data_IF_493985620889
#
_entry.id   IF_493985620889
#
_cell.length_a   1.000
_cell.length_b   1.000
_cell.length_c   1.000
_cell.angle_alpha   90.00
_cell.angle_beta   90.00
_cell.angle_gamma   90.00
#
_symmetry.space_group_name_H-M   'P 1'
#
loop_
_entity.id
_entity.type
_entity.pdbx_description
1 polymer ?
#
# COMPACT_ATOMS: atom_id res chain seq x y z
N UNK A 1 3.83 -17.44 -16.52
CA UNK A 1 5.29 -16.75 -16.15
C UNK A 1 5.16 -18.10 -14.93
N UNK A 2 6.50 -18.52 -14.19
CA UNK A 2 6.20 -18.52 -12.98
C UNK A 2 6.81 -17.41 -11.56
N UNK A 3 5.98 -17.12 -10.76
CA UNK A 3 6.08 -16.49 -9.78
C UNK A 3 6.40 -16.89 -8.57
N UNK A 4 7.85 -16.56 -7.67
CA UNK A 4 8.04 -16.77 -6.59
C UNK A 4 7.84 -15.47 -5.71
N UNK A 5 7.31 -16.05 -4.25
CA UNK A 5 6.79 -15.20 -3.39
C UNK A 5 7.41 -15.48 -1.84
N UNK A 6 8.27 -14.33 -1.69
CA UNK A 6 8.45 -14.20 -0.33
C UNK A 6 7.55 -12.78 0.59
N UNK A 7 7.35 -13.45 1.92
CA UNK A 7 6.68 -12.11 2.87
C UNK A 7 7.59 -12.32 3.86
N UNK A 8 7.80 -11.18 4.27
CA UNK A 8 8.66 -10.67 5.51
C UNK A 8 7.77 -9.84 6.17
N UNK A 9 7.40 -9.59 7.77
CA UNK A 9 7.04 -8.58 8.48
C UNK A 9 7.52 -8.57 9.44
N UNK A 10 7.70 -7.61 10.40
CA UNK A 10 8.02 -7.34 11.57
C UNK A 10 8.34 -6.03 12.39
N UNK A 11 7.49 -6.24 13.63
CA UNK A 11 7.58 -5.46 14.33
C UNK A 11 8.18 -4.16 14.89
N UNK A 12 9.74 -4.36 14.46
CA UNK A 12 10.88 -3.66 14.89
C UNK A 12 10.76 -3.23 16.15
N UNK A 13 11.06 -2.38 16.59
CA UNK A 13 11.29 -1.54 18.31
C UNK A 13 9.75 -1.09 18.46
N UNK A 14 8.35 -1.48 17.39
CA UNK A 14 7.08 -1.14 17.92
C UNK A 14 6.67 -2.13 18.86
N UNK A 15 5.72 -1.70 19.73
CA UNK A 15 4.63 -2.83 20.69
C UNK A 15 4.02 -3.54 20.09
N UNK A 16 3.30 -3.13 18.74
CA UNK A 16 2.54 -3.96 17.81
C UNK A 16 3.40 -3.93 16.49
N UNK A 17 2.46 -5.06 15.09
CA UNK A 17 2.88 -4.81 14.01
C UNK A 17 1.46 -4.12 13.22
N UNK A 18 1.95 -2.89 12.85
CA UNK A 18 0.47 -2.20 11.98
C UNK A 18 0.76 -2.48 10.94
N UNK A 19 1.84 -3.23 10.29
CA UNK A 19 2.08 -3.75 8.71
C UNK A 19 0.69 -5.03 8.68
N UNK A 20 0.22 -4.94 7.56
CA UNK A 20 -0.70 -6.05 6.31
C UNK A 20 0.11 -6.47 4.97
N UNK A 21 0.08 -8.01 4.86
CA UNK A 21 0.69 -8.32 3.71
C UNK A 21 0.02 -9.49 3.05
N UNK A 22 -0.65 -9.09 1.97
CA UNK A 22 -0.79 -10.10 1.27
C UNK A 22 -0.95 -10.79 -0.23
N UNK A 23 -0.81 -11.91 -0.83
CA UNK A 23 -0.71 -12.20 -2.21
C UNK A 23 -1.44 -12.64 -2.54
N UNK A 24 -1.64 -13.15 -3.62
CA UNK A 24 -2.84 -14.18 -4.28
C UNK A 24 -1.80 -14.46 -6.13
N UNK A 25 -2.55 -14.67 -6.62
CA UNK A 25 -2.69 -15.26 -8.15
C UNK A 25 -2.72 -13.81 -8.84
N UNK A 26 -1.32 -13.46 -9.23
CA UNK A 26 -0.85 -12.23 -9.63
C UNK A 26 -1.17 -10.89 -9.12
N UNK A 27 -1.30 -10.69 -8.10
CA UNK A 27 -1.30 -9.20 -6.77
C UNK A 27 -1.03 -9.35 -5.31
N UNK A 28 -0.38 -8.73 -5.10
CA UNK A 28 0.82 -8.34 -4.34
C UNK A 28 0.47 -7.22 -3.38
N UNK A 29 -0.09 -7.10 -2.33
CA UNK A 29 -0.62 -5.65 -1.69
C UNK A 29 -0.15 -5.79 -0.18
N UNK A 30 0.36 -4.55 0.11
CA UNK A 30 0.94 -4.19 1.37
C UNK A 30 0.63 -3.03 1.97
N UNK A 31 0.29 -2.85 3.12
CA UNK A 31 -0.30 -1.39 3.88
C UNK A 31 0.53 -1.63 5.52
N UNK A 32 1.01 -0.35 5.59
CA UNK A 32 1.39 0.47 6.91
C UNK A 32 0.08 0.65 7.74
N UNK A 33 -0.06 0.56 8.75
CA UNK A 33 -1.46 1.32 9.52
C UNK A 33 -0.81 2.59 10.55
N UNK A 34 -1.97 3.68 10.33
CA UNK A 34 -1.17 4.38 11.24
C UNK A 34 -2.93 4.59 12.07
N UNK A 35 -2.75 4.72 13.61
CA UNK A 35 -3.59 4.91 14.68
C UNK A 35 -3.24 4.78 15.72
N UNK A 36 -3.51 5.53 16.83
CA UNK A 36 -3.68 4.83 18.67
C UNK A 36 -4.21 3.96 19.09
N UNK A 37 -3.41 3.41 19.58
CA UNK A 37 -4.43 1.58 20.71
C UNK A 37 -5.23 1.08 19.42
N UNK A 38 -3.73 0.32 18.67
CA UNK A 38 -4.44 -0.90 18.00
C UNK A 38 -5.02 -0.43 16.65
N UNK A 39 -5.25 0.47 16.59
CA UNK A 39 -6.84 0.59 15.47
C UNK A 39 -5.48 1.02 13.99
N UNK A 40 -4.37 1.20 13.79
CA UNK A 40 -3.66 0.87 12.63
C UNK A 40 -3.44 -0.62 12.39
N UNK A 41 -3.19 -1.54 12.88
CA UNK A 41 -3.28 -2.95 12.62
C UNK A 41 -4.81 -3.02 11.94
N UNK A 42 -5.69 -2.37 12.71
CA UNK A 42 -7.14 -2.75 12.01
C UNK A 42 -7.14 -2.06 10.25
N UNK A 43 -6.46 -1.03 10.41
CA UNK A 43 -7.05 -0.37 9.01
C UNK A 43 -5.88 -0.89 7.87
N UNK A 44 -4.99 -1.44 8.35
CA UNK A 44 -3.95 -2.02 7.40
C UNK A 44 -4.67 -3.19 6.86
N UNK A 45 -5.29 -4.07 7.73
CA UNK A 45 -5.93 -5.61 7.84
C UNK A 45 -7.00 -5.44 6.50
N UNK A 46 -7.85 -4.58 7.01
CA UNK A 46 -8.90 -3.43 6.23
C UNK A 46 -8.72 -3.74 4.95
N UNK A 47 -7.55 -2.67 4.91
CA UNK A 47 -6.98 -2.48 3.35
C UNK A 47 -6.80 -3.50 2.67
N UNK A 48 -5.72 -4.91 3.05
CA UNK A 48 -5.48 -5.85 2.52
C UNK A 48 -6.54 -6.62 2.24
N UNK A 49 -7.30 -6.82 3.04
CA UNK A 49 -8.62 -7.85 3.13
C UNK A 49 -9.54 -7.54 2.10
N UNK A 50 -9.76 -6.00 2.07
CA UNK A 50 -10.59 -5.85 0.93
C UNK A 50 -10.39 -5.93 -0.33
N UNK A 51 -9.01 -5.68 -0.40
CA UNK A 51 -8.42 -5.44 -1.99
C UNK A 51 -8.18 -6.72 -2.55
N UNK A 52 -7.87 -7.99 -1.47
CA UNK A 52 -7.62 -8.81 -1.72
C UNK A 52 -9.06 -9.78 -2.50
N UNK A 53 -10.10 -9.66 -1.21
CA UNK A 53 -11.69 -10.06 -1.76
C UNK A 53 -12.25 -9.49 -2.84
N UNK A 54 -12.21 -8.19 -2.84
CA UNK A 54 -12.76 -7.78 -3.91
C UNK A 54 -12.07 -7.54 -5.73
N UNK A 55 -10.88 -7.39 -5.70
CA UNK A 55 -10.17 -7.12 -6.72
C UNK A 55 -8.66 -8.32 -7.14
N UNK A 56 -8.75 -9.62 -6.44
CA UNK A 56 -8.13 -10.49 -6.83
C UNK A 56 -8.24 -10.90 -8.22
N UNK A 57 -9.15 -10.85 -8.30
CA UNK A 57 -9.42 -11.45 -10.09
C UNK A 57 -10.11 -10.65 -10.96
N UNK A 58 -9.95 -9.63 -11.13
CA UNK A 58 -10.44 -8.42 -12.40
C UNK A 58 -9.61 -8.96 -13.40
N UNK A 59 -10.39 -9.10 -14.36
CA UNK A 59 -10.29 -9.19 -15.85
C UNK A 59 -9.21 -8.36 -16.52
N UNK A 60 -9.15 -6.82 -16.47
CA UNK A 60 -8.31 -6.27 -17.03
C UNK A 60 -8.25 -5.18 -15.56
N UNK A 61 -6.47 -4.88 -15.65
CA UNK A 61 -6.09 -4.08 -15.00
C UNK A 61 -5.46 -2.23 -15.88
N UNK A 62 -6.59 -1.65 -15.62
CA UNK A 62 -6.11 -0.36 -16.62
C UNK A 62 -6.68 0.75 -15.47
N UNK A 63 -6.13 1.95 -15.98
CA UNK A 63 -6.68 3.07 -14.99
C UNK A 63 -7.42 3.39 -14.24
N UNK A 64 -8.81 3.06 -14.83
CA UNK A 64 -9.99 3.12 -14.08
C UNK A 64 -9.62 1.90 -13.15
N UNK A 65 -9.82 1.02 -13.60
CA UNK A 65 -9.75 -0.09 -12.52
C UNK A 65 -9.06 0.26 -10.90
N UNK A 66 -7.92 0.62 -11.44
CA UNK A 66 -6.71 1.16 -10.49
C UNK A 66 -7.25 2.21 -9.61
N UNK A 67 -8.25 3.25 -10.02
CA UNK A 67 -8.81 4.45 -9.37
C UNK A 67 -9.60 3.98 -8.41
N UNK A 68 -10.59 2.82 -8.96
CA UNK A 68 -12.04 2.48 -8.22
C UNK A 68 -11.41 1.73 -7.27
N UNK A 69 -10.19 0.72 -7.56
CA UNK A 69 -9.55 -0.13 -6.45
C UNK A 69 -8.94 1.10 -4.87
N UNK A 70 -8.72 2.28 -5.57
CA UNK A 70 -8.20 3.08 -4.69
C UNK A 70 -9.15 4.28 -3.44
N UNK A 71 -10.13 4.64 -4.57
CA UNK A 71 -11.60 4.97 -3.82
C UNK A 71 -12.21 4.33 -2.87
N UNK A 72 -12.80 3.00 -3.78
CA UNK A 72 -13.68 1.87 -2.93
C UNK A 72 -12.64 1.76 -1.27
N UNK A 73 -11.73 1.00 -1.85
CA UNK A 73 -10.66 0.70 -0.43
C UNK A 73 -11.19 1.62 0.48
N UNK A 74 -10.60 3.18 0.17
CA UNK A 74 -10.78 4.40 1.37
C UNK A 74 -11.84 4.56 1.39
N UNK A 75 -12.67 4.66 0.68
CA UNK A 75 -14.48 4.29 1.18
C UNK A 75 -14.72 3.63 2.16
N UNK A 76 -14.54 2.27 1.64
CA UNK A 76 -14.56 1.02 2.80
C UNK A 76 -13.88 1.33 4.43
N UNK A 77 -12.59 1.97 4.46
CA UNK A 77 -11.86 2.40 5.67
C UNK A 77 -12.65 3.61 6.26
N UNK A 78 -13.34 4.73 5.46
CA UNK A 78 -14.05 5.66 5.66
C UNK A 78 -15.14 5.46 6.59
N UNK A 79 -16.15 4.61 5.95
CA UNK A 79 -17.37 4.32 6.37
C UNK A 79 -16.77 3.26 7.76
N UNK A 80 -15.89 2.61 7.81
CA UNK A 80 -15.43 2.32 9.38
C UNK A 80 -15.16 3.25 10.57
N UNK A 81 -14.84 3.82 10.31
CA UNK A 81 -14.45 5.08 10.93
C UNK A 81 -15.71 6.05 11.40
N UNK A 82 -16.73 5.88 10.49
CA UNK A 82 -17.81 6.58 11.06
C UNK A 82 -18.91 5.86 11.64
N UNK A 83 -18.41 3.86 11.61
CA UNK A 83 -18.99 3.12 12.33
C UNK A 83 -18.97 2.95 13.70
N UNK A 84 -17.52 3.58 14.03
CA UNK A 84 -17.13 3.18 15.23
C UNK A 84 -16.41 4.10 15.92
N UNK A 85 -16.79 5.19 16.82
CA UNK A 85 -15.67 6.08 17.26
C UNK A 85 -14.41 5.51 18.03
N UNK A 86 -14.01 4.40 18.18
CA UNK A 86 -12.81 3.77 18.28
C UNK A 86 -11.91 4.02 17.24
N UNK A 87 -12.03 3.80 15.79
CA UNK A 87 -11.36 4.08 14.66
C UNK A 87 -11.65 5.23 14.29
N UNK A 88 -11.73 6.34 14.82
CA UNK A 88 -11.92 7.67 14.33
C UNK A 88 -10.25 8.19 13.61
N UNK A 89 -9.54 7.53 14.06
CA UNK A 89 -8.01 8.19 13.61
C UNK A 89 -7.59 7.02 13.01
N UNK A 90 -7.82 6.26 12.54
CA UNK A 90 -7.20 5.29 11.75
C UNK A 90 -6.98 5.26 10.00
N UNK A 91 -5.99 5.56 9.77
CA UNK A 91 -5.35 5.26 8.60
C UNK A 91 -4.39 4.24 8.28
N UNK A 92 -4.24 3.89 6.87
CA UNK A 92 -3.14 3.02 6.21
C UNK A 92 -2.98 3.88 5.01
N UNK A 93 -1.43 3.29 4.75
CA UNK A 93 -0.84 3.17 3.33
C UNK A 93 -0.91 1.96 2.60
N UNK A 94 -0.96 2.27 1.30
CA UNK A 94 -1.20 1.13 0.28
C UNK A 94 -0.29 0.75 -0.07
N UNK A 95 0.40 -0.01 -1.22
CA UNK A 95 1.25 -0.55 -2.43
C UNK A 95 0.99 -1.76 -2.33
N UNK A 96 0.36 -1.77 -4.22
CA UNK A 96 -0.25 -2.66 -4.64
C UNK A 96 0.23 -3.34 -5.85
N UNK A 97 0.76 -4.29 -6.23
CA UNK A 97 1.65 -4.85 -7.68
C UNK A 97 0.37 -5.68 -8.62
N UNK A 98 0.29 -5.81 -9.74
CA UNK A 98 -0.87 -6.58 -10.34
C UNK A 98 0.59 -6.89 -11.45
N UNK A 99 0.29 -8.34 -11.61
CA UNK A 99 1.15 -9.09 -12.80
C UNK A 99 0.20 -10.24 -13.87
N UNK A 100 -0.73 -9.77 -14.33
CA UNK A 100 -1.54 -9.95 -15.65
C UNK A 100 -0.74 -9.90 -16.93
N UNK A 101 -1.11 -11.09 -17.79
CA UNK A 101 -0.44 -11.44 -19.16
C UNK A 101 0.79 -10.51 -19.74
N UNK A 102 1.63 -10.83 -18.47
CA UNK A 102 3.03 -10.10 -18.91
C UNK A 102 2.98 -8.75 -18.83
N UNK A 103 2.19 -7.99 -18.06
CA UNK A 103 2.08 -6.35 -17.61
C UNK A 103 2.50 -6.68 -16.19
N UNK A 104 3.16 -5.97 -15.93
CA UNK A 104 2.96 -5.26 -14.51
C UNK A 104 2.40 -3.30 -14.41
N UNK A 105 1.57 -3.33 -13.45
CA UNK A 105 0.99 -2.86 -12.93
C UNK A 105 0.88 -2.66 -11.39
N UNK A 106 0.44 -1.26 -11.04
CA UNK A 106 0.76 -0.68 -9.61
C UNK A 106 0.22 0.63 -9.45
N UNK A 107 0.04 0.66 -7.73
CA UNK A 107 -0.53 1.83 -7.49
C UNK A 107 0.36 2.06 -6.03
N UNK A 108 0.50 3.17 -5.26
CA UNK A 108 0.77 3.25 -4.07
C UNK A 108 0.45 4.91 -3.83
N UNK A 109 -0.38 4.54 -2.59
CA UNK A 109 -0.33 5.86 -1.61
C UNK A 109 -0.11 6.09 -0.42
N UNK A 110 0.69 6.79 -0.01
CA UNK A 110 1.65 6.77 0.81
C UNK A 110 2.82 6.66 1.16
N UNK A 111 3.58 6.65 1.92
CA UNK A 111 4.88 6.20 2.17
C UNK A 111 5.77 4.86 2.36
N UNK A 112 5.26 4.34 1.91
CA UNK A 112 4.95 2.78 1.65
C UNK A 112 5.57 2.63 0.32
N UNK A 113 7.04 2.09 0.04
CA UNK A 113 7.58 2.00 -1.27
C UNK A 113 7.75 0.70 -2.03
N UNK A 114 7.50 0.78 -3.39
CA UNK A 114 7.30 -0.14 -4.18
C UNK A 114 9.19 -0.27 -4.98
N UNK A 115 9.84 -1.20 -4.99
CA UNK A 115 10.66 -1.45 -6.06
C UNK A 115 10.54 -2.36 -7.34
N UNK A 116 11.11 -1.63 -8.38
CA UNK A 116 11.07 -3.21 -9.76
C UNK A 116 12.49 -3.31 -9.92
N UNK A 117 12.98 -4.30 -9.94
CA UNK A 117 14.70 -4.35 -9.79
C UNK A 117 14.22 -4.91 -11.32
N UNK A 118 15.07 -4.63 -12.34
CA UNK A 118 15.60 -5.25 -13.36
C UNK A 118 16.76 -5.13 -14.14
N UNK A 119 17.77 -6.73 -14.54
CA UNK A 119 19.17 -6.90 -14.26
C UNK A 119 19.70 -6.20 -13.30
N UNK A 120 19.69 -6.25 -12.11
CA UNK A 120 20.25 -6.22 -11.18
C UNK A 120 20.26 -4.20 -11.00
N UNK A 121 19.39 -3.58 -11.28
CA UNK A 121 19.43 -2.49 -11.38
C UNK A 121 17.80 -2.00 -10.66
N UNK A 122 18.07 -1.04 -10.26
CA UNK A 122 16.35 -0.57 -9.82
C UNK A 122 16.25 0.33 -11.09
N UNK A 123 15.19 -0.21 -11.53
CA UNK A 123 14.21 0.16 -13.13
C UNK A 123 13.25 1.36 -12.63
N UNK A 124 12.58 1.16 -11.50
CA UNK A 124 11.55 2.00 -11.28
C UNK A 124 11.53 1.67 -9.12
N UNK A 125 10.87 3.13 -9.09
CA UNK A 125 11.16 3.17 -7.72
C UNK A 125 9.84 4.15 -7.22
N UNK A 126 8.46 4.06 -6.25
CA UNK A 126 7.44 4.83 -6.87
C UNK A 126 7.67 5.62 -5.82
N UNK A 127 6.87 6.72 -6.05
CA UNK A 127 7.01 8.09 -5.52
C UNK A 127 6.38 8.21 -4.05
N UNK A 128 6.89 8.91 -3.14
CA UNK A 128 6.33 8.76 -1.36
C UNK A 128 5.44 10.01 -1.74
N UNK A 129 3.86 9.73 -1.06
CA UNK A 129 3.26 10.97 -0.52
C UNK A 129 3.44 11.23 0.85
N UNK A 130 4.34 11.80 0.94
CA UNK A 130 4.71 12.21 2.21
C UNK A 130 5.11 13.43 2.35
N UNK A 131 4.77 14.35 3.60
CA UNK A 131 5.02 16.38 3.56
C UNK A 131 6.64 16.26 3.29
N UNK A 132 7.54 15.44 4.09
CA UNK A 132 9.22 15.14 3.36
C UNK A 132 9.38 15.39 2.23
N UNK A 133 8.42 14.30 1.18
CA UNK A 133 8.63 13.95 -0.30
C UNK A 133 8.57 15.38 -1.02
N UNK A 134 7.40 16.35 -0.54
CA UNK A 134 6.61 17.13 -1.32
C UNK A 134 7.53 18.27 -0.93
N UNK A 135 8.22 18.53 0.20
CA UNK A 135 9.59 19.78 0.63
C UNK A 135 10.40 19.41 -0.70
N UNK A 136 10.52 18.34 -0.56
CA UNK A 136 12.10 17.94 -1.65
C UNK A 136 11.52 18.36 -2.80
N UNK A 137 10.73 18.07 -3.73
CA UNK A 137 9.84 18.09 -5.13
C UNK A 137 9.90 19.88 -5.17
N UNK A 138 9.58 20.33 -4.28
CA UNK A 138 9.47 22.07 -4.24
C UNK A 138 10.63 22.66 -4.03
N UNK A 139 11.36 21.78 -3.71
CA UNK A 139 13.30 22.77 -3.74
C UNK A 139 13.25 23.11 -2.60
N UNK A 140 12.79 22.47 -1.36
CA UNK A 140 12.73 23.47 -0.30
C UNK A 140 13.87 22.71 0.68
N UNK A 141 14.00 21.38 0.79
CA UNK A 141 15.14 20.72 1.39
C UNK A 141 15.71 19.80 0.35
N UNK A 142 17.48 19.50 0.41
CA UNK A 142 17.72 18.37 -0.57
C UNK A 142 16.89 16.72 -0.49
N UNK A 143 17.26 15.91 -1.40
CA UNK A 143 16.89 14.53 -1.49
C UNK A 143 17.52 13.61 0.05
N UNK A 144 18.53 13.80 0.09
CA UNK A 144 19.38 12.98 1.27
C UNK A 144 18.89 13.25 2.83
N UNK A 145 17.90 14.38 2.49
CA UNK A 145 17.36 14.46 4.05
C UNK A 145 15.47 13.22 4.20
N UNK A 146 15.19 13.09 3.07
CA UNK A 146 14.51 11.56 2.69
C UNK A 146 15.41 10.54 3.17
N UNK A 147 14.84 9.93 4.52
CA UNK A 147 15.59 8.61 5.23
C UNK A 147 14.65 7.47 5.06
#
# INVERSE_FOLDING_TARGET
>A
METFVCKYSDKGGRPNNEDAIAAGEGIYVLADGLGGHSCGEIASSMTVDFIMKHYNHVESIDNETLHNIIHDTNKHIYDAKLSNSQYHNMASTVVAAYIQDGMFNYFNVGDSRMYYFRRNKIFLQSHDHSLTQLAVDMGEIKPSAIR
#
